data_IF_684538778432
#
_entry.id   IF_684538778432
#
_cell.length_a   1.000
_cell.length_b   1.000
_cell.length_c   1.000
_cell.angle_alpha   90.00
_cell.angle_beta   90.00
_cell.angle_gamma   90.00
#
_symmetry.space_group_name_H-M   'P 1'
#
loop_
_entity.id
_entity.type
_entity.pdbx_description
1 polymer ?
#
# COMPACT_ATOMS: atom_id res chain seq x y z
N UNK A 1 2.31 -30.22 -11.87
CA UNK A 1 1.82 -30.24 -10.72
C UNK A 1 1.61 -28.74 -11.05
N UNK A 2 0.40 -28.31 -10.30
CA UNK A 2 0.11 -26.89 -9.84
C UNK A 2 1.25 -26.32 -9.09
N UNK A 3 2.34 -25.21 -9.24
CA UNK A 3 2.80 -25.04 -8.53
C UNK A 3 2.39 -24.05 -6.84
N UNK A 4 2.79 -24.84 -5.85
CA UNK A 4 2.21 -24.39 -4.46
C UNK A 4 2.47 -22.56 -4.96
N UNK A 5 1.52 -21.56 -4.84
CA UNK A 5 1.57 -20.18 -5.03
C UNK A 5 2.03 -19.72 -3.42
N UNK A 6 3.01 -19.47 -3.58
CA UNK A 6 3.86 -18.98 -2.20
C UNK A 6 4.14 -17.68 -2.17
N UNK A 7 3.14 -17.02 -1.40
CA UNK A 7 3.38 -15.43 -0.91
C UNK A 7 3.96 -15.62 0.60
N UNK A 8 5.27 -14.87 0.23
CA UNK A 8 5.91 -14.46 1.64
C UNK A 8 5.48 -12.57 1.57
N UNK A 9 6.08 -12.02 3.07
CA UNK A 9 5.41 -10.99 3.77
C UNK A 9 7.00 -10.10 3.73
N UNK A 10 7.19 -9.16 3.14
CA UNK A 10 8.23 -8.63 3.31
C UNK A 10 8.29 -7.62 4.93
N UNK A 11 9.20 -7.17 5.65
CA UNK A 11 9.55 -6.99 6.62
C UNK A 11 8.60 -5.89 7.27
N UNK A 12 8.13 -4.91 6.34
CA UNK A 12 7.07 -4.10 6.85
C UNK A 12 5.70 -4.74 6.53
N UNK A 13 5.45 -5.55 5.75
CA UNK A 13 4.12 -6.53 5.73
C UNK A 13 3.68 -7.31 6.95
N UNK A 14 2.29 -7.10 7.20
CA UNK A 14 2.02 -7.91 8.06
C UNK A 14 1.00 -9.11 7.36
N UNK A 15 1.03 -10.22 7.68
CA UNK A 15 0.15 -11.43 7.17
C UNK A 15 -1.45 -11.74 7.55
N UNK A 16 -1.42 -10.89 8.86
CA UNK A 16 -2.82 -10.31 9.79
C UNK A 16 -3.50 -9.44 8.79
N UNK A 17 -2.97 -8.34 8.15
CA UNK A 17 -3.97 -7.37 7.76
C UNK A 17 -4.29 -7.98 6.31
N UNK A 18 -4.17 -8.87 5.68
CA UNK A 18 -4.40 -9.60 4.44
C UNK A 18 -5.21 -10.37 5.21
N UNK A 19 -6.60 -10.13 4.30
CA UNK A 19 -7.49 -11.18 4.35
C UNK A 19 -7.76 -12.58 3.20
N UNK A 20 -8.49 -13.71 4.66
CA UNK A 20 -8.38 -14.79 3.45
C UNK A 20 -9.08 -15.13 2.02
N UNK A 21 -10.05 -14.29 2.33
CA UNK A 21 -10.43 -13.59 0.72
C UNK A 21 -9.47 -13.20 -0.08
N UNK A 22 -8.55 -12.29 0.38
CA UNK A 22 -7.62 -11.02 -0.62
C UNK A 22 -6.57 -12.12 -1.27
N UNK A 23 -6.16 -13.52 0.16
CA UNK A 23 -5.17 -13.84 -0.36
C UNK A 23 -5.93 -15.28 -1.19
N UNK A 24 -6.75 -15.49 -1.43
CA UNK A 24 -7.54 -16.40 -2.42
C UNK A 24 -7.30 -15.42 -3.86
N UNK A 25 -8.17 -14.40 -3.58
CA UNK A 25 -8.02 -13.91 -5.11
C UNK A 25 -6.44 -13.17 -5.67
N UNK A 26 -5.67 -12.99 -4.40
CA UNK A 26 -4.34 -13.27 -5.28
C UNK A 26 -3.44 -14.46 -5.80
N UNK A 27 -3.85 -15.79 -5.19
CA UNK A 27 -3.87 -16.80 -5.15
C UNK A 27 -4.11 -17.30 -6.82
N UNK A 28 -5.48 -16.73 -6.75
CA UNK A 28 -6.18 -17.20 -8.58
C UNK A 28 -5.78 -16.39 -9.31
N UNK A 29 -5.28 -15.03 -9.53
CA UNK A 29 -4.49 -14.20 -9.82
C UNK A 29 -2.84 -15.30 -10.08
N UNK A 30 -1.93 -15.23 -9.83
CA UNK A 30 -1.17 -16.01 -9.68
C UNK A 30 -1.11 -17.16 -10.60
N UNK A 31 -1.83 -18.24 -10.23
CA UNK A 31 -2.27 -19.47 -10.88
C UNK A 31 -2.49 -18.27 -12.52
N UNK A 32 -3.60 -17.34 -12.33
CA UNK A 32 -3.87 -17.43 -13.89
C UNK A 32 -2.56 -16.66 -15.07
N UNK A 33 -1.56 -16.08 -13.79
CA UNK A 33 -0.61 -15.27 -14.51
C UNK A 33 0.72 -16.77 -14.54
N UNK A 34 0.55 -17.94 -13.90
CA UNK A 34 1.94 -18.86 -13.89
C UNK A 34 2.49 -18.38 -12.96
N UNK A 35 1.75 -17.84 -12.36
CA UNK A 35 3.44 -16.91 -10.60
C UNK A 35 3.19 -17.64 -9.92
N UNK A 36 4.35 -18.82 -9.65
CA UNK A 36 4.76 -19.60 -8.46
C UNK A 36 4.72 -18.64 -6.63
N UNK A 37 5.48 -17.47 -7.25
CA UNK A 37 6.10 -16.92 -5.79
C UNK A 37 5.73 -15.25 -5.97
N UNK A 38 5.68 -14.61 -5.04
CA UNK A 38 5.39 -12.99 -4.80
C UNK A 38 6.16 -12.42 -3.50
N UNK A 39 6.24 -11.50 -3.34
CA UNK A 39 6.37 -10.85 -2.27
C UNK A 39 5.09 -9.94 -1.98
N UNK A 40 4.19 -9.69 -1.07
CA UNK A 40 3.59 -8.45 -0.40
C UNK A 40 4.92 -7.78 0.51
N UNK A 41 4.96 -6.30 -0.32
CA UNK A 41 5.78 -5.43 0.37
C UNK A 41 5.04 -4.39 1.30
N UNK A 42 4.20 -4.03 1.32
CA UNK A 42 3.27 -3.74 2.26
C UNK A 42 1.50 -3.80 2.41
N UNK A 43 1.27 -3.53 3.60
CA UNK A 43 -0.10 -4.04 3.68
C UNK A 43 -0.62 -2.91 4.41
N UNK A 44 -2.13 -2.71 5.46
CA UNK A 44 -2.51 -1.79 5.87
C UNK A 44 -1.98 -1.94 6.95
N UNK A 45 -2.54 0.19 6.92
CA UNK A 45 -1.55 0.96 8.47
C UNK A 45 -2.47 1.57 8.81
N UNK A 46 -1.98 1.89 10.30
CA UNK A 46 -2.55 3.04 11.24
C UNK A 46 -2.12 3.81 10.56
N UNK A 47 -2.94 4.97 11.19
CA UNK A 47 -2.47 6.51 10.70
C UNK A 47 -0.77 7.08 11.00
N UNK A 48 -0.85 6.77 12.26
CA UNK A 48 1.11 6.53 12.60
C UNK A 48 2.18 5.90 12.08
N UNK A 49 1.64 4.61 11.62
CA UNK A 49 2.63 3.71 9.93
C UNK A 49 2.51 4.70 8.63
N UNK A 50 1.35 4.93 8.43
CA UNK A 50 1.32 6.13 7.14
C UNK A 50 2.42 7.29 7.61
N UNK A 51 2.37 7.74 8.57
CA UNK A 51 3.48 9.07 8.61
C UNK A 51 4.73 8.82 8.63
N UNK A 52 4.86 7.63 9.47
CA UNK A 52 6.63 7.10 9.63
C UNK A 52 6.35 6.63 7.89
N UNK A 53 5.70 6.23 7.34
CA UNK A 53 6.30 5.83 5.78
C UNK A 53 6.21 7.24 4.33
N UNK A 54 5.37 7.74 5.00
CA UNK A 54 5.40 9.10 4.90
C UNK A 54 6.97 9.98 4.74
N UNK A 55 7.14 9.99 5.80
CA UNK A 55 8.45 10.49 6.70
C UNK A 55 9.48 10.03 5.93
N UNK A 56 9.61 8.87 5.75
CA UNK A 56 10.86 7.97 5.45
C UNK A 56 10.98 7.99 4.19
N UNK A 57 10.02 8.25 3.31
CA UNK A 57 9.78 8.56 1.82
C UNK A 57 10.06 10.05 1.36
N UNK A 58 9.87 11.08 2.18
CA UNK A 58 10.15 12.22 2.03
C UNK A 58 11.94 12.16 2.24
N UNK A 59 12.24 11.90 3.68
CA UNK A 59 14.03 11.47 3.81
C UNK A 59 14.81 10.62 2.56
N UNK A 60 14.17 10.07 2.09
CA UNK A 60 15.25 9.05 1.21
C UNK A 60 14.70 9.44 -0.45
N UNK A 61 13.45 9.68 -0.76
CA UNK A 61 13.47 9.91 -2.29
C UNK A 61 13.24 11.54 -2.53
N UNK A 62 12.98 12.38 -1.51
CA UNK A 62 12.68 13.80 -1.20
C UNK A 62 11.21 14.09 -1.42
N UNK A 63 11.03 15.17 -1.04
CA UNK A 63 9.66 16.37 -1.22
C UNK A 63 8.90 16.37 -2.36
N UNK A 64 10.33 16.28 -3.64
CA UNK A 64 9.36 17.11 -4.77
C UNK A 64 8.91 15.04 -5.82
N UNK A 65 9.26 14.24 -4.92
CA UNK A 65 8.82 12.95 -5.38
C UNK A 65 7.45 12.73 -4.82
N UNK A 66 7.35 12.74 -3.86
CA UNK A 66 6.37 12.62 -2.88
C UNK A 66 4.80 13.60 -3.13
N UNK A 67 5.63 15.08 -3.74
CA UNK A 67 4.36 15.68 -4.39
C UNK A 67 4.06 15.25 -5.23
N UNK A 68 4.35 14.53 -6.53
CA UNK A 68 3.81 14.28 -7.64
C UNK A 68 3.14 12.72 -7.62
N UNK A 69 3.51 12.26 -6.12
CA UNK A 69 2.86 11.11 -5.68
C UNK A 69 1.41 11.17 -4.62
N UNK A 70 1.32 12.11 -4.32
CA UNK A 70 0.59 12.35 -3.31
C UNK A 70 -0.76 13.50 -3.97
N UNK A 71 -2.03 12.89 -3.95
CA UNK A 71 -3.19 14.02 -4.15
C UNK A 71 -2.86 14.78 -2.97
N UNK A 72 -4.33 16.36 -2.71
CA UNK A 72 -4.32 16.96 -1.69
C UNK A 72 -3.79 16.92 -0.48
N UNK A 73 -4.65 15.69 -0.07
CA UNK A 73 -4.95 15.82 1.47
C UNK A 73 -3.35 15.05 1.81
N UNK A 74 -2.85 13.82 1.22
CA UNK A 74 -1.36 13.82 1.49
C UNK A 74 -0.37 14.84 0.82
N UNK A 75 -0.57 16.02 0.27
CA UNK A 75 0.31 16.79 -0.09
C UNK A 75 0.41 17.74 1.59
N UNK A 76 -0.91 17.94 1.93
CA UNK A 76 -1.16 18.27 3.19
C UNK A 76 -0.03 18.10 4.59
N UNK A 77 0.05 17.09 4.56
CA UNK A 77 0.52 16.28 5.60
C UNK A 77 2.35 16.32 5.15
N UNK A 78 2.63 16.80 3.77
CA UNK A 78 4.14 16.64 3.46
C UNK A 78 4.18 18.14 3.77
N UNK A 79 3.06 19.33 3.52
CA UNK A 79 3.36 20.41 3.93
C UNK A 79 3.85 21.00 5.53
N UNK A 80 3.07 19.65 6.62
CA UNK A 80 3.07 19.38 8.09
C UNK A 80 4.95 19.28 7.99
N UNK A 81 5.10 18.36 7.07
CA UNK A 81 6.75 17.43 7.60
C UNK A 81 7.73 19.16 7.13
N UNK A 82 7.49 19.38 5.67
CA UNK A 82 8.81 20.87 5.77
C UNK A 82 8.64 21.79 6.34
N UNK A 83 7.46 22.49 7.43
CA UNK A 83 7.11 23.10 8.36
C UNK A 83 7.77 22.79 9.46
N UNK A 84 7.99 21.32 9.84
CA UNK A 84 8.35 20.62 10.91
C UNK A 84 10.06 20.39 10.67
N UNK A 85 10.37 20.32 9.98
CA UNK A 85 11.98 20.50 9.12
C UNK A 85 12.60 22.09 9.11
N UNK A 86 11.98 22.56 8.89
CA UNK A 86 11.99 24.31 8.94
C UNK A 86 12.13 24.74 10.46
N UNK A 87 11.14 24.25 11.46
CA UNK A 87 11.41 24.67 12.82
C UNK A 87 12.48 23.66 13.82
N UNK A 88 13.07 23.19 12.94
CA UNK A 88 14.19 21.78 14.08
C UNK A 88 13.63 21.42 14.56
N UNK A 89 12.43 21.22 14.23
CA UNK A 89 11.31 19.86 15.37
C UNK A 89 12.45 18.47 15.62
N UNK A 90 12.40 17.71 16.15
CA UNK A 90 12.91 16.31 15.85
C UNK A 90 11.85 15.59 15.48
N UNK A 91 12.23 13.95 14.73
CA UNK A 91 11.81 13.40 13.62
C UNK A 91 10.59 12.73 13.80
N UNK A 92 10.50 12.32 15.58
CA UNK A 92 9.36 12.09 16.22
C UNK A 92 7.75 13.28 16.27
N UNK A 93 8.42 14.28 16.39
CA UNK A 93 7.73 15.47 16.85
C UNK A 93 7.14 15.51 15.24
N UNK A 94 7.89 15.71 14.09
CA UNK A 94 7.41 15.94 12.95
C UNK A 94 6.18 14.46 12.75
N UNK A 95 6.77 13.34 12.78
CA UNK A 95 5.75 11.60 12.77
C UNK A 95 4.30 12.51 13.70
N UNK A 96 4.66 12.75 14.88
CA UNK A 96 3.41 12.88 15.13
C UNK A 96 2.29 13.79 14.83
N UNK A 97 2.82 15.59 14.44
CA UNK A 97 2.05 16.25 13.97
C UNK A 97 1.76 15.96 12.57
N UNK A 98 2.55 15.05 11.27
CA UNK A 98 2.03 14.44 10.72
C UNK A 98 0.27 13.32 10.97
N UNK A 99 0.94 12.38 12.02
CA UNK A 99 -0.18 11.50 12.29
C UNK A 99 -1.68 12.30 12.74
N UNK A 100 -0.98 13.52 13.67
CA UNK A 100 -2.35 14.47 14.18
C UNK A 100 -3.42 14.74 12.39
N UNK A 101 -2.44 15.31 11.67
CA UNK A 101 -2.83 15.62 10.34
C UNK A 101 -3.35 14.47 9.33
N UNK A 102 -3.39 13.14 9.38
CA UNK A 102 -3.68 12.35 8.80
C UNK A 102 -4.61 12.08 9.33
N UNK A 103 -5.59 12.44 10.89
CA UNK A 103 -6.46 11.79 11.39
C UNK A 103 -7.38 13.01 11.20
N UNK A 104 -6.89 14.23 11.30
CA UNK A 104 -7.78 15.34 10.65
C UNK A 104 -8.35 15.50 9.66
N UNK A 105 -7.55 14.68 8.09
CA UNK A 105 -8.27 14.76 7.43
C UNK A 105 -8.79 13.88 6.58
N UNK A 106 -8.92 12.90 7.63
CA UNK A 106 -9.28 11.37 7.47
C UNK A 106 -8.48 9.97 6.56
N UNK A 107 -8.06 9.36 7.16
CA UNK A 107 -6.93 8.45 7.00
C UNK A 107 -6.77 8.05 5.73
N UNK A 108 -7.71 7.42 5.30
CA UNK A 108 -8.83 6.79 3.54
C UNK A 108 -8.19 8.36 2.55
N UNK A 109 -8.54 9.21 3.23
CA UNK A 109 -8.27 10.95 2.30
C UNK A 109 -6.93 10.89 2.19
N UNK A 110 -6.09 10.31 2.96
CA UNK A 110 -4.67 10.42 2.64
C UNK A 110 -4.25 9.46 1.97
N UNK A 111 -4.09 7.96 2.25
CA UNK A 111 -4.11 6.72 1.58
C UNK A 111 -4.50 5.82 2.10
N UNK A 112 -5.35 4.57 1.21
CA UNK A 112 -5.93 3.54 0.85
C UNK A 112 -5.50 2.79 1.72
N UNK A 113 -4.02 2.47 1.91
CA UNK A 113 -3.56 1.81 3.09
C UNK A 113 -3.80 1.92 4.55
N UNK A 114 -5.04 2.91 4.57
CA UNK A 114 -5.28 3.54 5.76
C UNK A 114 -7.07 3.41 6.23
N UNK A 115 -7.18 2.31 4.84
CA UNK A 115 -8.39 2.31 5.02
C UNK A 115 -9.26 1.07 6.28
N UNK A 116 -10.31 1.11 6.60
CA UNK A 116 -11.03 -0.21 7.27
C UNK A 116 -10.53 -1.86 6.56
N UNK A 117 -9.67 -2.55 6.47
CA UNK A 117 -9.43 -3.55 6.31
C UNK A 117 -10.87 -4.62 5.71
N UNK A 118 -11.72 -4.63 7.04
CA UNK A 118 -12.96 -5.39 6.61
C UNK A 118 -13.72 -5.13 5.70
N UNK A 119 -13.45 -3.13 5.20
CA UNK A 119 -14.70 -2.82 3.73
C UNK A 119 -13.64 -2.68 2.80
N UNK A 120 -12.38 -2.85 2.80
CA UNK A 120 -11.39 -2.54 1.53
C UNK A 120 -10.14 -3.24 2.17
N UNK A 121 -10.11 -4.32 1.72
CA UNK A 121 -7.99 -4.30 2.01
C UNK A 121 -7.62 -4.37 0.74
N UNK A 122 -6.56 -3.61 1.74
CA UNK A 122 -5.39 -2.38 0.53
C UNK A 122 -3.80 -3.48 0.84
N UNK A 123 -2.94 -3.56 -0.19
CA UNK A 123 -1.99 -4.46 0.05
C UNK A 123 -0.90 -3.88 -1.24
N UNK A 124 0.15 -3.95 -1.06
CA UNK A 124 1.41 -3.86 -2.83
C UNK A 124 2.20 -5.04 -2.65
N UNK A 125 2.13 -5.59 -3.84
CA UNK A 125 2.89 -6.56 -4.34
C UNK A 125 4.34 -5.86 -4.67
N UNK A 126 5.56 -6.12 -4.42
CA UNK A 126 6.33 -5.80 -5.00
C UNK A 126 7.15 -6.42 -6.61
N UNK A 127 7.01 -5.36 -7.31
CA UNK A 127 7.07 -5.59 -9.03
C UNK A 127 8.25 -6.51 -9.07
N UNK A 128 9.38 -6.38 -8.55
CA UNK A 128 10.43 -7.14 -8.65
C UNK A 128 10.48 -8.43 -7.80
N UNK A 129 9.34 -8.82 -7.77
CA UNK A 129 8.84 -10.53 -7.09
C UNK A 129 8.36 -11.31 -7.90
N UNK A 130 8.27 -10.18 -8.62
CA UNK A 130 6.48 -11.53 -9.72
C UNK A 130 7.72 -11.92 -10.93
N UNK A 131 7.69 -12.97 -11.15
CA UNK A 131 9.09 -13.76 -12.44
C UNK A 131 8.26 -12.84 -13.83
N UNK A 132 6.55 -13.21 -14.01
CA UNK A 132 6.56 -12.23 -15.27
C UNK A 132 5.30 -11.56 -14.60
N UNK A 133 5.46 -10.48 -14.36
CA UNK A 133 5.38 -9.16 -14.56
C UNK A 133 3.66 -8.58 -15.43
N UNK A 134 4.05 -8.86 -16.68
CA UNK A 134 3.15 -8.58 -17.66
C UNK A 134 1.75 -9.63 -17.74
N UNK A 135 2.19 -11.12 -17.58
CA UNK A 135 1.21 -11.91 -17.37
C UNK A 135 0.31 -11.61 -16.37
N UNK A 136 1.39 -11.32 -14.89
CA UNK A 136 0.58 -11.43 -14.17
C UNK A 136 -0.38 -9.85 -13.83
N UNK A 137 -0.01 -8.41 -14.31
CA UNK A 137 -0.49 -7.87 -14.33
C UNK A 137 -2.37 -7.51 -15.00
N UNK A 138 -1.79 -8.83 -16.42
CA UNK A 138 -3.07 -8.93 -17.23
C UNK A 138 -4.33 -9.66 -16.82
N UNK A 139 -3.97 -11.01 -15.60
CA UNK A 139 -4.43 -11.51 -14.53
C UNK A 139 -5.03 -10.72 -14.10
N UNK A 140 -4.35 -9.63 -13.37
CA UNK A 140 -4.84 -8.67 -11.95
C UNK A 140 -6.34 -7.81 -12.85
N UNK A 141 -6.49 -7.57 -13.97
CA UNK A 141 -6.96 -6.37 -14.91
C UNK A 141 -8.32 -7.23 -15.34
N UNK A 142 -8.29 -8.87 -15.43
CA UNK A 142 -9.15 -9.43 -15.71
C UNK A 142 -10.44 -9.88 -14.50
N UNK A 143 -9.29 -9.73 -13.51
CA UNK A 143 -10.14 -10.34 -12.01
C UNK A 143 -11.02 -9.24 -11.46
N UNK A 144 -12.49 -9.36 -11.64
CA UNK A 144 -13.08 -8.70 -11.35
C UNK A 144 -13.90 -8.30 -9.40
N UNK A 145 -13.05 -8.96 -8.97
CA UNK A 145 -12.54 -9.05 -7.71
C UNK A 145 -12.02 -7.47 -7.16
N UNK A 146 -10.95 -7.46 -8.31
CA UNK A 146 -10.09 -6.45 -7.35
C UNK A 146 -10.70 -4.88 -7.97
N UNK A 147 -11.19 -4.15 -7.40
CA UNK A 147 -11.62 -2.67 -7.80
C UNK A 147 -10.33 -1.91 -7.82
N UNK A 148 -9.29 -1.85 -7.71
CA UNK A 148 -8.62 -0.49 -8.44
C UNK A 148 -7.17 -1.91 -7.95
N UNK A 149 -6.34 -1.39 -9.77
CA UNK A 149 -5.05 -1.85 -9.49
C UNK A 149 -4.03 -0.58 -9.89
N UNK A 150 -3.47 -0.27 -9.27
CA UNK A 150 -2.15 0.66 -9.90
C UNK A 150 -0.26 0.16 -9.25
N UNK A 151 0.02 0.57 -11.01
CA UNK A 151 1.07 0.30 -11.24
C UNK A 151 2.00 1.16 -11.46
N UNK A 152 3.59 0.91 -11.73
CA UNK A 152 4.53 1.69 -11.81
C UNK A 152 4.56 2.14 -13.20
N UNK A 153 4.63 3.73 -13.68
CA UNK A 153 5.45 4.50 -12.40
C UNK A 153 4.14 5.22 -11.86
N UNK A 154 2.84 4.76 -11.92
CA UNK A 154 1.78 5.28 -11.14
C UNK A 154 1.68 5.25 -9.39
N UNK A 155 2.29 3.89 -9.29
CA UNK A 155 2.63 3.63 -7.88
C UNK A 155 3.78 2.28 -7.73
N UNK A 156 4.86 2.73 -6.87
CA UNK A 156 5.84 2.06 -6.73
C UNK A 156 6.20 0.66 -6.44
N UNK A 157 5.05 0.31 -6.40
CA UNK A 157 4.31 -1.37 -5.89
C UNK A 157 2.95 -1.60 -6.50
N UNK A 158 3.10 -3.10 -7.07
CA UNK A 158 1.58 -3.08 -7.51
C UNK A 158 0.49 -3.16 -6.01
N UNK A 159 -0.16 -2.29 -6.42
CA UNK A 159 -1.52 -1.82 -5.44
C UNK A 159 -2.72 -2.44 -5.73
N UNK A 160 -2.95 -3.32 -4.83
CA UNK A 160 -4.43 -3.66 -4.79
C UNK A 160 -5.25 -3.35 -3.82
N UNK A 161 -6.64 -2.95 -4.57
CA UNK A 161 -7.53 -2.76 -3.28
C UNK A 161 -8.84 -3.49 -3.79
N UNK A 162 -9.06 -4.04 -3.00
CA UNK A 162 -9.82 -5.75 -3.10
C UNK A 162 -11.28 -5.28 -1.61
N UNK A 163 -12.45 -4.96 -2.38
CA UNK A 163 -13.91 -4.77 -1.54
C UNK A 163 -14.02 -6.07 -0.58
N UNK A 164 -14.45 -6.24 0.50
CA UNK A 164 -14.39 -7.82 1.13
C UNK A 164 -15.73 -7.65 1.06
N UNK A 165 -16.42 -8.87 1.05
CA UNK A 165 -17.53 -9.30 0.72
C UNK A 165 -18.48 -9.25 2.86
N UNK A 166 -19.56 -8.90 2.73
CA UNK A 166 -19.71 -9.21 4.29
C UNK A 166 -19.51 -9.77 5.50
N UNK A 167 -19.13 -11.07 4.79
CA UNK A 167 -18.66 -12.09 6.09
C UNK A 167 -17.39 -12.79 5.49
N UNK A 168 -16.13 -11.99 5.06
CA UNK A 168 -14.91 -12.03 4.92
C UNK A 168 -14.51 -11.66 6.80
N UNK A 169 -14.43 -12.06 7.75
CA UNK A 169 -13.91 -12.58 8.64
C UNK A 169 -13.01 -13.57 9.60
#
# INVERSE_FOLDING_TARGET
MPTENNIVFGPNAKSSDVTSYSLGVLRDVMTAANVAKLIISSTQRSPADQARVMFNNLETQGIAAQRRLYKAPGQAVIDVYEAGKAAGKTSDAIKAAMTAKINELGPMNVSHHAADPKLLNVFDVAPSSVADVNAFQAAVKKDARVSKFLTPPNDPGLHFEIPQPDDAA
#
